data_IF_556152117568
#
_entry.id   IF_556152117568
#
_cell.length_a   1.000
_cell.length_b   1.000
_cell.length_c   1.000
_cell.angle_alpha   90.00
_cell.angle_beta   90.00
_cell.angle_gamma   90.00
#
_symmetry.space_group_name_H-M   'P 1'
#
loop_
_entity.id
_entity.type
_entity.pdbx_description
1 polymer ?
#
# COMPACT_ATOMS: atom_id res chain seq x y z
N UNK A 1 -8.07 46.50 -15.07
CA UNK A 1 -8.65 45.11 -14.74
C UNK A 1 -7.87 44.36 -13.68
N UNK A 2 -9.25 44.41 -12.57
CA UNK A 2 -9.01 43.61 -11.70
C UNK A 2 -9.52 42.16 -11.62
N UNK A 3 -8.65 41.34 -10.68
CA UNK A 3 -9.20 40.37 -10.66
C UNK A 3 -9.81 40.07 -9.55
N UNK A 4 -10.95 39.67 -9.29
CA UNK A 4 -11.46 39.48 -7.93
C UNK A 4 -10.92 38.10 -7.23
N UNK A 5 -9.74 38.24 -5.90
CA UNK A 5 -9.35 37.50 -4.95
C UNK A 5 -10.50 36.95 -4.54
N UNK A 6 -10.11 35.58 -5.35
CA UNK A 6 -11.92 34.38 -4.79
C UNK A 6 -10.99 33.67 -3.19
N UNK A 7 -11.69 34.17 -2.15
CA UNK A 7 -11.63 33.49 -0.94
C UNK A 7 -11.75 32.09 -0.61
N UNK A 8 -10.54 31.40 -0.89
CA UNK A 8 -10.61 30.13 -0.37
C UNK A 8 -10.42 29.83 1.13
N UNK A 9 -11.58 29.62 1.50
CA UNK A 9 -11.69 29.10 2.88
C UNK A 9 -11.36 27.59 2.78
N UNK A 10 -10.30 28.01 3.94
CA UNK A 10 -10.03 26.50 4.72
C UNK A 10 -10.75 26.16 5.58
N UNK A 11 -11.62 25.18 5.15
CA UNK A 11 -12.22 24.59 6.42
C UNK A 11 -11.43 23.47 6.49
N UNK A 12 -10.98 23.79 8.03
CA UNK A 12 -10.32 22.89 9.02
C UNK A 12 -11.29 22.29 9.15
N UNK A 13 -11.22 21.00 8.50
CA UNK A 13 -11.88 19.42 8.97
C UNK A 13 -11.62 19.04 10.40
N UNK A 14 -11.86 19.42 11.43
CA UNK A 14 -11.87 18.46 12.67
C UNK A 14 -13.20 17.96 12.76
N UNK A 15 -12.84 16.41 12.38
CA UNK A 15 -13.62 15.59 12.08
C UNK A 15 -14.45 15.58 13.46
N UNK A 16 -15.77 15.89 13.49
CA UNK A 16 -16.26 15.18 15.00
C UNK A 16 -16.03 13.93 14.78
N UNK A 17 -15.73 13.19 16.19
CA UNK A 17 -15.40 11.49 16.55
C UNK A 17 -17.22 11.41 16.58
N UNK A 18 -17.62 10.58 15.84
CA UNK A 18 -18.74 10.16 15.41
C UNK A 18 -19.13 9.23 16.68
N UNK A 19 -19.32 9.00 17.91
CA UNK A 19 -19.32 8.46 18.63
C UNK A 19 -21.27 7.64 18.04
N UNK A 20 -21.39 6.91 17.84
CA UNK A 20 -22.13 6.14 17.40
C UNK A 20 -23.47 6.12 18.79
N UNK A 21 -24.41 7.17 19.17
CA UNK A 21 -25.29 7.00 20.02
C UNK A 21 -26.13 6.17 19.47
N UNK A 22 -26.21 5.19 20.15
CA UNK A 22 -27.25 3.92 19.96
C UNK A 22 -28.46 4.38 20.97
N UNK A 23 -29.90 4.72 19.76
CA UNK A 23 -30.86 5.01 20.51
C UNK A 23 -31.84 3.70 20.85
N UNK A 24 -31.95 4.09 22.03
CA UNK A 24 -33.03 2.51 22.78
C UNK A 24 -34.36 3.57 22.96
N UNK A 25 -35.32 2.94 22.61
CA UNK A 25 -37.01 3.08 22.68
C UNK A 25 -37.19 2.59 24.27
N UNK A 26 -38.02 3.25 24.87
CA UNK A 26 -38.41 2.46 26.30
C UNK A 26 -39.68 1.52 26.10
N UNK A 27 -39.61 0.44 26.33
CA UNK A 27 -41.33 -0.47 25.96
C UNK A 27 -42.37 -0.17 26.14
N UNK A 28 -42.53 0.43 27.78
CA UNK A 28 -43.52 1.22 28.23
C UNK A 28 -44.07 2.42 27.71
N UNK A 29 -43.58 3.19 27.80
CA UNK A 29 -43.60 4.81 27.46
C UNK A 29 -43.41 5.30 26.20
N UNK A 30 -42.57 4.43 25.50
CA UNK A 30 -42.41 4.33 24.32
C UNK A 30 -40.87 6.04 23.96
N UNK A 31 -40.56 6.59 24.90
CA UNK A 31 -39.19 7.65 25.46
C UNK A 31 -38.39 7.10 24.52
N UNK A 32 -37.87 8.06 23.81
CA UNK A 32 -36.37 7.99 23.05
C UNK A 32 -35.30 7.64 23.92
N UNK A 33 -34.57 6.74 24.53
CA UNK A 33 -33.28 7.32 25.85
C UNK A 33 -32.01 7.39 24.65
N UNK A 34 -31.10 8.32 24.52
CA UNK A 34 -29.71 8.62 24.30
C UNK A 34 -29.22 8.58 25.19
N UNK A 35 -28.38 7.04 25.22
CA UNK A 35 -27.39 6.48 26.18
C UNK A 35 -25.99 7.71 25.85
N UNK A 36 -25.51 7.62 26.64
CA UNK A 36 -23.76 8.45 26.34
C UNK A 36 -22.71 7.41 26.04
N UNK A 37 -22.84 6.26 26.09
CA UNK A 37 -22.11 5.01 25.83
C UNK A 37 -22.88 4.06 25.48
N UNK A 38 -22.84 2.86 24.30
CA UNK A 38 -23.42 1.70 24.10
C UNK A 38 -23.45 0.95 24.91
N UNK A 39 -24.65 0.68 25.36
CA UNK A 39 -25.21 -0.44 26.11
C UNK A 39 -25.23 -1.96 25.82
N UNK A 40 -24.64 -2.47 26.47
CA UNK A 40 -23.82 -3.95 25.97
C UNK A 40 -25.38 -4.88 25.67
N UNK A 41 -25.65 -5.54 24.56
CA UNK A 41 -27.31 -6.50 24.76
C UNK A 41 -26.91 -7.19 26.24
N UNK A 42 -28.17 -7.20 26.82
CA UNK A 42 -28.72 -8.01 27.91
C UNK A 42 -28.58 -7.35 29.10
N UNK A 43 -27.99 -5.96 29.65
CA UNK A 43 -27.98 -4.85 30.39
C UNK A 43 -29.68 -4.52 30.42
N UNK A 44 -29.49 -4.28 31.87
CA UNK A 44 -30.96 -3.70 32.24
C UNK A 44 -31.25 -2.38 32.79
N UNK A 45 -31.73 -1.61 31.99
CA UNK A 45 -31.75 0.13 31.93
C UNK A 45 -33.23 0.41 32.36
N UNK A 46 -33.28 1.71 33.31
CA UNK A 46 -34.50 1.98 33.71
C UNK A 46 -34.53 3.31 32.93
N UNK A 47 -35.99 3.52 32.38
CA UNK A 47 -36.45 5.02 31.86
C UNK A 47 -36.47 6.09 32.95
N UNK A 48 -36.04 6.82 32.67
CA UNK A 48 -36.48 8.31 33.36
C UNK A 48 -37.59 8.80 33.12
N UNK A 49 -38.44 8.41 32.16
CA UNK A 49 -39.63 9.07 32.07
C UNK A 49 -40.81 8.18 33.50
N UNK A 50 -40.73 7.34 33.17
CA UNK A 50 -41.80 6.06 33.40
C UNK A 50 -41.36 5.27 34.69
N UNK A 51 -39.80 4.89 34.63
CA UNK A 51 -39.62 4.24 36.28
C UNK A 51 -38.83 3.05 35.81
N UNK A 52 -39.73 2.33 34.63
CA UNK A 52 -39.61 0.69 34.22
C UNK A 52 -38.04 0.46 33.89
N UNK A 53 -38.10 -0.98 34.15
CA UNK A 53 -36.26 -1.58 34.09
C UNK A 53 -36.56 -2.77 32.62
N UNK A 54 -35.92 -2.53 32.15
CA UNK A 54 -36.10 -3.29 31.23
C UNK A 54 -34.74 -3.82 30.20
N UNK A 55 -34.62 -4.79 29.45
CA UNK A 55 -33.35 -5.26 29.13
C UNK A 55 -32.97 -4.46 27.42
N UNK A 56 -31.96 -4.02 27.39
CA UNK A 56 -31.48 -3.55 26.01
C UNK A 56 -31.21 -4.81 24.98
N UNK A 57 -31.84 -5.29 23.84
CA UNK A 57 -31.23 -5.67 23.10
C UNK A 57 -31.89 -7.14 23.12
N UNK A 58 -32.63 -7.38 23.78
CA UNK A 58 -33.37 -8.40 23.86
C UNK A 58 -34.54 -9.42 22.52
N UNK A 59 -35.35 -7.94 21.93
CA UNK A 59 -36.44 -8.02 20.81
C UNK A 59 -35.77 -8.16 19.05
N UNK A 60 -34.25 -8.56 19.01
CA UNK A 60 -33.76 -8.01 17.53
C UNK A 60 -33.26 -9.51 17.25
N UNK A 61 -34.89 -10.17 17.42
CA UNK A 61 -35.29 -11.63 16.22
C UNK A 61 -36.47 -11.37 16.12
N UNK A 62 -35.94 -10.74 13.93
CA UNK A 62 -36.89 -10.46 13.70
C UNK A 62 -37.99 -11.63 12.51
N UNK A 63 -39.11 -11.89 13.15
CA UNK A 63 -40.56 -12.23 12.62
C UNK A 63 -40.46 -11.12 11.25
N UNK A 64 -40.32 -11.14 10.09
CA UNK A 64 -40.98 -10.17 9.11
C UNK A 64 -42.56 -10.37 8.91
N UNK A 65 -43.11 -9.06 9.43
CA UNK A 65 -44.93 -8.53 9.47
C UNK A 65 -45.07 -8.16 7.62
N UNK A 66 -45.36 -9.59 7.07
CA UNK A 66 -46.45 -9.52 5.63
C UNK A 66 -46.95 -8.15 5.77
N UNK A 67 -47.01 -7.11 4.45
CA UNK A 67 -47.91 -6.04 4.17
C UNK A 67 -48.76 -6.70 2.75
N UNK A 68 -49.68 -6.12 2.43
CA UNK A 68 -51.02 -6.69 1.44
C UNK A 68 -50.43 -6.13 0.10
N UNK A 69 -50.98 -6.97 -1.01
CA UNK A 69 -50.65 -6.97 -2.72
C UNK A 69 -52.02 -5.31 -2.87
N UNK A 70 -51.76 -4.17 -3.52
CA UNK A 70 -52.53 -3.90 -4.41
C UNK A 70 -51.74 -4.55 -5.99
N UNK A 71 -52.88 -4.62 -6.76
CA UNK A 71 -53.15 -4.93 -8.13
C UNK A 71 -52.98 -4.07 -9.46
N UNK A 72 -52.22 -4.28 -9.98
CA UNK A 72 -51.79 -3.61 -11.56
C UNK A 72 -51.78 -4.22 -12.49
N UNK A 73 -52.47 -4.65 -13.41
CA UNK A 73 -52.63 -5.54 -14.89
C UNK A 73 -51.87 -4.66 -15.66
N UNK A 74 -51.38 -5.58 -16.67
CA UNK A 74 -51.75 -5.77 -18.06
C UNK A 74 -50.58 -5.85 -18.84
N UNK A 75 -49.63 -7.04 -19.42
CA UNK A 75 -49.96 -6.78 -20.79
C UNK A 75 -48.63 -5.76 -21.39
N UNK A 76 -47.80 -6.74 -22.14
CA UNK A 76 -46.78 -7.04 -23.18
C UNK A 76 -45.96 -7.93 -23.25
N UNK A 77 -46.53 -9.26 -24.58
CA UNK A 77 -45.82 -10.25 -25.09
C UNK A 77 -44.87 -8.97 -26.33
N UNK A 78 -44.30 -9.52 -27.18
CA UNK A 78 -42.88 -10.44 -27.36
C UNK A 78 -41.97 -10.08 -27.31
N UNK A 79 -40.52 -10.97 -27.32
CA UNK A 79 -40.60 -12.16 -28.94
C UNK A 79 -39.35 -12.74 -28.49
N UNK A 80 -39.33 -14.33 -28.69
CA UNK A 80 -38.02 -14.98 -29.09
C UNK A 80 -37.22 -14.55 -29.88
N UNK A 81 -35.94 -14.86 -29.65
CA UNK A 81 -34.64 -14.97 -30.99
C UNK A 81 -34.07 -15.89 -30.05
N UNK A 82 -33.68 -17.40 -30.69
CA UNK A 82 -32.92 -18.38 -30.18
C UNK A 82 -31.42 -17.62 -31.44
N UNK A 83 -30.37 -18.11 -30.33
CA UNK A 83 -29.48 -18.29 -31.42
C UNK A 83 -28.39 -18.89 -29.74
N UNK A 84 -28.44 -20.74 -30.57
CA UNK A 84 -27.56 -21.50 -29.78
C UNK A 84 -26.10 -21.09 -30.59
N UNK A 85 -25.31 -20.10 -29.41
CA UNK A 85 -23.96 -20.70 -29.65
C UNK A 85 -23.28 -22.04 -28.79
N UNK A 86 -22.80 -22.81 -29.91
CA UNK A 86 -21.94 -24.05 -28.94
C UNK A 86 -21.02 -23.72 -28.21
N UNK A 87 -20.54 -24.70 -26.84
CA UNK A 87 -19.59 -24.06 -25.98
C UNK A 87 -18.34 -25.00 -26.18
N UNK A 88 -17.21 -24.93 -26.54
CA UNK A 88 -16.33 -26.07 -26.85
C UNK A 88 -16.17 -26.90 -25.66
N UNK A 89 -16.15 -28.32 -26.10
CA UNK A 89 -15.43 -29.76 -25.06
C UNK A 89 -14.32 -29.21 -24.66
N UNK A 90 -14.49 -29.13 -23.20
CA UNK A 90 -12.85 -29.61 -22.60
C UNK A 90 -12.46 -30.60 -22.50
N UNK A 91 -11.25 -30.69 -22.90
CA UNK A 91 -10.71 -32.80 -22.95
C UNK A 91 -10.84 -32.58 -21.32
N UNK A 92 -11.06 -34.28 -21.08
CA UNK A 92 -10.49 -35.08 -20.38
C UNK A 92 -9.63 -35.34 -19.74
N UNK A 93 -8.54 -35.27 -19.20
CA UNK A 93 -7.65 -36.61 -19.05
C UNK A 93 -7.09 -35.68 -17.83
N UNK A 94 -6.23 -36.03 -16.76
CA UNK A 94 -6.02 -37.54 -16.09
C UNK A 94 -5.53 -36.92 -14.65
N UNK A 95 -5.81 -37.97 -13.65
CA UNK A 95 -5.11 -37.94 -12.22
C UNK A 95 -3.76 -38.86 -12.68
N UNK A 96 -2.88 -38.46 -11.81
CA UNK A 96 -2.73 -39.28 -10.70
C UNK A 96 -2.47 -38.13 -9.50
N UNK A 97 -3.01 -38.46 -8.15
CA UNK A 97 -2.34 -39.61 -6.70
C UNK A 97 -1.03 -39.53 -6.53
N UNK A 98 -1.36 -38.66 -5.35
CA UNK A 98 -0.28 -38.73 -4.12
C UNK A 98 -1.12 -37.58 -3.04
N UNK A 99 -1.50 -38.49 -1.98
CA UNK A 99 -0.89 -38.77 -0.67
C UNK A 99 -0.56 -37.55 -0.03
N UNK A 100 -1.20 -37.89 1.47
CA UNK A 100 -1.11 -36.37 2.91
C UNK A 100 -2.46 -35.85 2.82
N UNK A 101 -3.08 -35.99 3.59
CA UNK A 101 -3.68 -36.52 4.80
C UNK A 101 -3.90 -35.23 5.75
N UNK A 102 -4.68 -34.90 6.40
CA UNK A 102 -5.61 -34.42 7.35
C UNK A 102 -6.32 -33.12 7.08
N UNK A 103 -7.46 -32.87 7.29
CA UNK A 103 -8.17 -31.55 7.82
C UNK A 103 -10.16 -31.60 7.23
N UNK A 104 -10.56 -32.13 8.21
CA UNK A 104 -11.73 -31.92 8.90
C UNK A 104 -12.87 -30.77 8.24
N UNK A 105 -13.27 -31.22 6.79
CA UNK A 105 -14.70 -30.44 6.48
C UNK A 105 -15.37 -31.84 6.75
N UNK A 106 -16.56 -32.69 7.39
CA UNK A 106 -17.50 -33.84 6.77
C UNK A 106 -18.18 -33.02 6.04
N UNK A 107 -18.45 -33.68 5.12
CA UNK A 107 -19.58 -33.64 4.16
C UNK A 107 -20.73 -34.51 4.60
N UNK A 108 -21.62 -33.83 5.38
CA UNK A 108 -22.38 -34.58 5.58
C UNK A 108 -23.26 -34.97 4.65
N UNK A 109 -22.94 -36.34 3.86
CA UNK A 109 -23.76 -37.35 3.13
C UNK A 109 -25.80 -37.12 3.73
N UNK A 110 -26.13 -36.08 3.68
CA UNK A 110 -27.78 -36.42 3.60
C UNK A 110 -27.89 -37.29 2.82
N UNK A 111 -28.37 -38.30 3.35
CA UNK A 111 -29.40 -39.26 2.61
C UNK A 111 -30.58 -39.19 2.15
N UNK A 112 -30.83 -39.60 0.68
CA UNK A 112 -31.61 -39.49 -0.68
C UNK A 112 -33.11 -39.59 0.01
N UNK A 113 -33.67 -38.95 1.17
CA UNK A 113 -35.42 -39.36 1.31
C UNK A 113 -35.88 -38.60 -0.14
N UNK A 114 -36.33 -39.59 -0.52
CA UNK A 114 -37.27 -39.69 -1.55
C UNK A 114 -38.75 -39.22 -1.53
N UNK A 115 -39.14 -38.31 -0.65
CA UNK A 115 -40.55 -38.07 -0.84
C UNK A 115 -40.73 -36.28 -1.61
N UNK A 116 -41.69 -36.77 -2.98
CA UNK A 116 -42.28 -35.94 -3.72
C UNK A 116 -43.01 -35.51 -3.69
N UNK A 117 -42.62 -34.39 -2.88
CA UNK A 117 -43.59 -33.08 -2.36
C UNK A 117 -43.50 -31.46 -2.70
N UNK A 118 -44.32 -31.43 -3.84
CA UNK A 118 -44.32 -30.18 -4.55
C UNK A 118 -43.44 -28.61 -3.58
N UNK A 119 -42.51 -28.57 -3.46
CA UNK A 119 -41.66 -27.42 -3.49
C UNK A 119 -42.18 -26.56 -4.38
N UNK A 120 -42.67 -25.41 -4.52
CA UNK A 120 -43.25 -24.03 -5.47
C UNK A 120 -41.89 -24.04 -5.63
N UNK A 121 -41.68 -23.92 -7.01
CA UNK A 121 -40.87 -23.51 -7.57
C UNK A 121 -40.69 -21.74 -7.65
N UNK A 122 -40.27 -21.59 -5.98
CA UNK A 122 -39.95 -20.29 -5.85
C UNK A 122 -38.70 -20.05 -6.93
N UNK A 123 -39.20 -18.91 -8.12
CA UNK A 123 -38.07 -18.37 -8.95
C UNK A 123 -37.69 -17.26 -8.40
N UNK A 124 -36.85 -17.78 -7.75
CA UNK A 124 -35.87 -16.75 -6.67
C UNK A 124 -35.11 -16.30 -7.69
N UNK A 125 -35.31 -15.58 -8.99
CA UNK A 125 -34.41 -14.56 -9.67
C UNK A 125 -34.10 -13.67 -8.56
N UNK A 126 -32.71 -14.17 -7.76
CA UNK A 126 -32.02 -12.80 -7.37
C UNK A 126 -32.38 -11.53 -7.87
N UNK A 127 -32.85 -11.01 -7.52
CA UNK A 127 -33.02 -9.22 -8.32
C UNK A 127 -32.11 -9.19 -8.56
N UNK A 128 -31.27 -9.37 -9.94
CA UNK A 128 -30.16 -8.86 -10.42
C UNK A 128 -29.93 -7.09 -11.16
N UNK A 129 -31.50 -6.43 -10.70
CA UNK A 129 -30.71 -5.08 -10.22
C UNK A 129 -30.21 -4.57 -9.18
N UNK A 130 -29.11 -4.24 -9.69
CA UNK A 130 -27.80 -4.10 -8.97
C UNK A 130 -27.83 -2.85 -7.91
N UNK A 131 -28.25 -3.27 -6.49
CA UNK A 131 -28.80 -2.48 -5.66
C UNK A 131 -27.38 -2.09 -4.90
N UNK A 132 -26.39 -2.22 -4.80
CA UNK A 132 -25.03 -1.78 -4.78
C UNK A 132 -24.27 -1.56 -6.04
N UNK A 133 -24.22 -0.32 -6.59
CA UNK A 133 -22.95 0.02 -7.48
C UNK A 133 -21.57 -0.35 -7.11
N UNK A 134 -21.61 -0.25 -5.47
CA UNK A 134 -19.66 -0.25 -5.28
C UNK A 134 -19.54 -1.70 -5.04
N UNK A 135 -19.98 -2.98 -5.52
CA UNK A 135 -19.69 -4.05 -6.19
C UNK A 135 -18.86 -3.94 -7.15
N UNK A 136 -19.54 -3.91 -8.30
CA UNK A 136 -18.66 -3.27 -9.67
C UNK A 136 -17.68 -2.49 -9.51
N UNK A 137 -17.69 -1.51 -8.89
CA UNK A 137 -16.63 -0.40 -8.71
C UNK A 137 -15.49 -1.05 -7.75
N UNK A 138 -15.33 -1.59 -6.87
CA UNK A 138 -14.87 -2.44 -6.07
C UNK A 138 -13.81 -3.26 -6.65
N UNK A 139 -14.52 -4.38 -7.77
CA UNK A 139 -13.51 -5.24 -8.43
C UNK A 139 -13.09 -4.59 -9.68
N UNK A 140 -13.43 -3.70 -10.39
CA UNK A 140 -12.81 -2.82 -11.18
C UNK A 140 -11.78 -2.18 -10.55
N UNK A 141 -11.33 -1.91 -9.23
CA UNK A 141 -10.43 -1.25 -8.43
C UNK A 141 -9.10 -2.23 -7.95
N UNK A 142 -9.59 -3.35 -7.37
CA UNK A 142 -8.94 -4.36 -6.82
C UNK A 142 -7.50 -4.29 -7.47
N UNK A 143 -7.61 -4.68 -9.01
CA UNK A 143 -6.35 -5.21 -9.68
C UNK A 143 -5.00 -3.80 -9.70
N UNK A 144 -5.97 -2.51 -10.56
CA UNK A 144 -4.94 -1.19 -10.25
C UNK A 144 -4.60 -1.39 -9.00
N UNK A 145 -5.24 -1.13 -7.81
CA UNK A 145 -4.74 -0.78 -6.73
C UNK A 145 -4.25 -1.72 -6.19
N UNK A 146 -3.93 -2.96 -6.20
CA UNK A 146 -2.87 -3.91 -5.43
C UNK A 146 -1.29 -3.55 -6.35
N UNK A 147 -1.34 -3.38 -7.83
CA UNK A 147 -0.43 -2.99 -8.12
C UNK A 147 0.45 -1.70 -7.86
N UNK A 148 -0.54 -0.76 -7.63
CA UNK A 148 -0.16 0.34 -7.21
C UNK A 148 0.28 0.36 -5.37
N UNK A 149 -0.40 -0.60 -4.73
CA UNK A 149 0.13 -0.99 -3.29
C UNK A 149 1.91 -1.56 -3.50
N UNK A 150 2.07 -2.59 -4.29
CA UNK A 150 3.24 -3.34 -4.66
C UNK A 150 4.13 -2.01 -5.09
N UNK A 151 3.77 -1.16 -5.85
CA UNK A 151 4.89 -0.40 -6.56
C UNK A 151 5.09 1.26 -5.15
N UNK A 152 4.19 1.46 -4.41
CA UNK A 152 4.23 1.71 -3.27
C UNK A 152 5.75 1.14 -2.29
N UNK A 153 5.05 -0.33 -1.93
CA UNK A 153 5.82 -1.24 -0.56
C UNK A 153 6.74 -1.57 -1.47
N UNK A 154 7.76 -1.20 -2.91
CA UNK A 154 8.63 -1.58 -3.02
C UNK A 154 9.88 -0.33 -3.45
N UNK A 155 8.90 0.68 -3.30
CA UNK A 155 9.57 2.42 -3.28
C UNK A 155 9.84 2.50 -1.60
N UNK A 156 9.16 2.32 -0.75
CA UNK A 156 9.54 2.24 0.31
C UNK A 156 10.24 1.34 1.23
N UNK A 157 10.63 0.35 0.67
CA UNK A 157 11.28 -0.85 0.84
C UNK A 157 12.89 -0.32 0.04
N UNK A 158 12.66 0.05 -0.98
CA UNK A 158 14.16 0.36 -1.37
C UNK A 158 14.75 1.68 -1.13
N UNK A 159 13.89 2.80 -0.77
CA UNK A 159 14.53 3.45 0.21
C UNK A 159 15.08 2.73 1.57
N UNK A 160 14.66 2.23 2.34
CA UNK A 160 14.64 1.79 3.78
C UNK A 160 16.30 0.96 2.93
N UNK A 161 15.94 0.51 1.73
CA UNK A 161 17.47 -0.20 1.45
C UNK A 161 18.78 1.00 1.40
N UNK A 162 18.44 1.62 0.74
CA UNK A 162 19.15 3.05 0.79
C UNK A 162 19.77 3.42 1.94
N UNK A 163 19.14 3.35 2.60
CA UNK A 163 19.44 3.75 4.22
C UNK A 163 19.84 3.15 5.08
N UNK A 164 19.67 1.75 4.98
CA UNK A 164 20.91 0.77 5.71
C UNK A 164 21.95 0.34 4.62
N UNK A 165 22.17 0.27 3.58
CA UNK A 165 23.75 0.98 3.18
C UNK A 165 24.11 1.57 2.96
N UNK A 166 23.90 3.61 3.26
CA UNK A 166 24.58 4.20 3.88
C UNK A 166 25.22 4.41 5.30
N UNK A 167 24.23 3.68 6.08
CA UNK A 167 24.51 3.06 7.54
C UNK A 167 25.41 2.77 8.11
N UNK A 168 25.86 1.33 7.35
CA UNK A 168 26.51 0.57 7.13
C UNK A 168 28.00 0.91 7.35
N UNK A 169 28.72 1.96 6.20
CA UNK A 169 30.07 2.12 5.78
C UNK A 169 30.02 3.79 7.17
N UNK A 170 29.29 4.12 7.16
CA UNK A 170 29.18 5.21 8.75
C UNK A 170 29.62 4.79 9.74
N UNK A 171 28.44 3.64 10.29
CA UNK A 171 28.96 2.76 11.50
C UNK A 171 30.09 1.80 11.46
N UNK A 172 30.17 0.98 10.83
CA UNK A 172 31.57 0.41 10.28
C UNK A 172 32.58 1.29 9.39
N UNK A 173 33.09 2.18 9.60
CA UNK A 173 34.58 2.88 9.26
C UNK A 173 34.94 1.75 8.57
N UNK A 174 35.76 1.19 7.23
CA UNK A 174 36.85 0.31 7.18
C UNK A 174 37.90 1.01 6.62
N UNK A 175 38.53 1.49 7.49
CA UNK A 175 40.04 1.97 7.77
C UNK A 175 40.74 1.23 6.60
N UNK A 176 40.55 1.89 5.40
CA UNK A 176 41.77 1.45 4.30
C UNK A 176 43.30 1.28 3.99
N UNK A 177 43.98 0.94 5.66
CA UNK A 177 45.09 1.55 5.83
C UNK A 177 45.95 0.47 6.37
N UNK A 178 45.45 -0.73 6.80
CA UNK A 178 46.13 -2.38 7.19
C UNK A 178 46.74 -2.83 6.41
N UNK A 179 46.77 -2.50 5.33
CA UNK A 179 47.34 -2.90 4.04
C UNK A 179 48.36 -2.97 3.53
N UNK A 180 49.21 -1.55 3.12
CA UNK A 180 50.67 -1.42 3.00
C UNK A 180 51.64 -1.73 3.84
N UNK A 181 51.77 -3.12 3.95
CA UNK A 181 53.04 -3.60 4.95
C UNK A 181 54.22 -3.48 3.78
N UNK A 182 54.07 -3.03 2.87
CA UNK A 182 55.59 -3.03 1.98
C UNK A 182 56.20 -1.43 2.20
N UNK A 183 55.74 -0.04 3.01
CA UNK A 183 56.08 0.73 3.64
C UNK A 183 57.36 0.27 4.21
N UNK A 184 58.64 -0.26 4.82
CA UNK A 184 59.48 -0.86 5.48
C UNK A 184 59.03 0.05 6.81
N UNK A 185 58.76 -0.47 8.03
CA UNK A 185 59.43 0.42 8.91
C UNK A 185 59.63 1.50 8.86
N UNK A 186 59.44 2.49 9.03
CA UNK A 186 60.23 4.12 9.51
C UNK A 186 61.23 3.82 10.32
N UNK A 187 62.51 3.76 9.77
CA UNK A 187 63.33 3.20 11.01
C UNK A 187 63.30 4.17 12.18
N UNK A 188 63.69 3.08 12.86
CA UNK A 188 63.52 3.80 14.68
C UNK A 188 64.79 4.83 14.71
N UNK A 189 64.53 6.09 14.68
CA UNK A 189 65.26 6.90 15.29
C UNK A 189 65.66 6.51 15.95
N UNK A 190 67.18 6.15 15.84
CA UNK A 190 68.17 6.15 16.61
C UNK A 190 68.30 7.64 17.47
N UNK A 191 67.94 7.57 19.02
CA UNK A 191 68.26 8.91 19.86
C UNK A 191 69.67 8.96 19.70
N UNK A 192 70.61 9.37 18.86
CA UNK A 192 72.28 9.40 18.99
C UNK A 192 71.74 11.35 18.14
N UNK A 193 71.86 12.12 18.94
CA UNK A 193 72.29 13.45 19.32
C UNK A 193 71.24 14.64 18.08
N UNK A 194 70.86 15.83 19.29
CA UNK A 194 70.92 17.07 18.86
C UNK A 194 69.36 18.03 19.07
N UNK A 195 69.47 18.33 20.55
CA UNK A 195 68.64 18.96 21.15
C UNK A 195 68.54 20.66 20.46
N UNK A 196 68.97 20.34 19.16
CA UNK A 196 68.72 21.66 18.46
C UNK A 196 68.02 22.18 17.09
N UNK A 197 66.89 21.62 17.13
CA UNK A 197 66.14 22.18 15.89
C UNK A 197 64.40 21.97 16.49
N UNK A 198 64.24 23.17 17.29
CA UNK A 198 62.90 23.83 17.53
C UNK A 198 62.97 25.37 16.23
N UNK A 199 62.27 25.20 15.98
CA UNK A 199 61.69 26.16 14.68
C UNK A 199 61.16 25.69 13.35
N UNK A 200 60.65 24.51 12.96
CA UNK A 200 60.04 24.68 11.52
C UNK A 200 58.98 23.74 12.04
N UNK A 201 57.86 24.27 12.58
CA UNK A 201 56.52 23.76 12.69
C UNK A 201 55.71 24.17 11.39
N UNK A 202 56.10 23.30 10.22
CA UNK A 202 54.95 23.21 9.28
C UNK A 202 54.72 21.52 9.16
N UNK A 203 53.46 21.11 9.81
CA UNK A 203 52.98 19.98 9.85
C UNK A 203 52.50 19.85 7.89
N UNK A 204 52.98 18.47 7.85
CA UNK A 204 52.51 18.46 6.79
C UNK A 204 51.62 17.51 6.65
N UNK A 205 50.63 18.37 6.56
CA UNK A 205 49.23 18.10 5.53
C UNK A 205 49.41 17.33 4.21
N UNK A 206 49.91 15.93 4.90
CA UNK A 206 50.17 15.05 3.46
C UNK A 206 48.53 15.01 2.99
N UNK A 207 48.08 15.71 1.87
CA UNK A 207 47.00 15.47 1.14
C UNK A 207 47.13 14.06 0.43
N UNK A 208 45.96 13.28 0.62
CA UNK A 208 45.76 12.16 0.49
C UNK A 208 45.93 12.25 -0.94
N UNK A 209 47.15 11.36 -1.28
CA UNK A 209 47.54 11.29 -2.79
C UNK A 209 46.11 10.37 -3.32
N UNK A 210 45.27 11.35 -3.96
CA UNK A 210 43.87 10.43 -4.94
C UNK A 210 44.55 9.66 -6.12
N UNK A 211 44.68 8.43 -5.82
CA UNK A 211 45.11 7.73 -6.69
C UNK A 211 43.50 7.13 -7.88
N UNK A 212 43.81 7.70 -8.84
CA UNK A 212 42.50 7.88 -9.64
C UNK A 212 41.97 6.35 -10.04
N UNK A 213 42.63 5.64 -10.05
CA UNK A 213 42.20 3.96 -10.18
C UNK A 213 42.02 3.21 -9.02
N UNK A 214 41.90 3.43 -7.97
CA UNK A 214 41.33 2.64 -7.03
C UNK A 214 39.97 2.49 -6.84
N UNK A 215 39.17 2.29 -7.89
CA UNK A 215 37.98 1.96 -7.55
C UNK A 215 37.38 1.95 -6.86
N UNK A 216 36.67 2.42 -5.29
CA UNK A 216 36.39 1.72 -4.19
C UNK A 216 34.84 1.17 -4.59
N UNK A 217 34.66 0.35 -3.54
CA UNK A 217 33.55 -0.84 -4.11
C UNK A 217 32.31 -0.02 -3.37
N UNK A 218 32.01 1.47 -3.32
CA UNK A 218 30.89 2.18 -2.88
C UNK A 218 30.65 3.00 -3.64
N UNK A 219 31.18 3.26 -5.21
CA UNK A 219 31.29 4.88 -5.97
C UNK A 219 29.76 4.35 -6.42
N UNK A 220 29.19 5.04 -6.77
CA UNK A 220 27.71 5.42 -7.45
C UNK A 220 27.84 6.59 -7.93
N UNK A 221 27.39 6.33 -9.42
CA UNK A 221 27.42 7.71 -10.55
C UNK A 221 28.39 8.54 -10.21
N UNK A 222 29.98 8.13 -10.20
CA UNK A 222 30.84 8.32 -9.36
C UNK A 222 31.27 9.35 -8.33
N UNK A 223 29.95 8.98 -7.70
CA UNK A 223 30.23 9.47 -6.61
C UNK A 223 30.56 8.28 -5.04
N UNK A 224 31.44 8.40 -4.27
CA UNK A 224 32.09 7.51 -3.56
C UNK A 224 30.84 7.34 -2.02
N UNK A 225 30.26 6.35 -1.62
CA UNK A 225 29.35 6.77 -0.77
C UNK A 225 29.81 6.19 0.34
N UNK A 226 31.21 5.82 0.57
CA UNK A 226 31.96 6.30 1.44
C UNK A 226 32.69 7.12 1.80
N UNK A 227 32.92 8.50 1.24
CA UNK A 227 32.53 9.98 0.97
C UNK A 227 31.84 10.50 2.19
N UNK A 228 30.25 10.21 2.04
CA UNK A 228 28.96 10.60 3.20
C UNK A 228 29.56 10.02 4.48
N UNK A 229 30.40 9.20 4.93
CA UNK A 229 30.54 9.39 6.17
C UNK A 229 31.61 10.27 6.92
N UNK A 230 32.53 10.60 5.71
CA UNK A 230 33.24 11.47 6.01
C UNK A 230 33.01 13.08 6.13
N UNK A 231 31.86 13.00 5.30
CA UNK A 231 31.06 14.76 5.49
C UNK A 231 30.59 15.28 6.96
N UNK A 232 30.94 16.26 7.49
CA UNK A 232 30.24 16.79 8.69
C UNK A 232 28.79 16.43 9.24
N UNK A 233 28.84 16.20 10.10
CA UNK A 233 27.36 15.46 10.85
C UNK A 233 26.46 16.00 10.17
N UNK A 234 26.33 17.28 10.43
CA UNK A 234 24.96 18.44 9.79
C UNK A 234 24.76 17.89 8.22
N UNK A 235 25.91 17.99 7.54
CA UNK A 235 25.33 17.52 6.36
C UNK A 235 24.88 16.02 5.92
N UNK A 236 25.69 15.33 6.95
CA UNK A 236 25.49 13.89 6.68
C UNK A 236 23.67 13.92 7.57
N UNK A 237 23.29 14.59 7.86
CA UNK A 237 21.62 14.66 8.42
C UNK A 237 20.76 15.46 7.18
N UNK A 238 21.60 16.42 6.78
CA UNK A 238 21.14 16.69 5.14
C UNK A 238 20.74 15.70 4.35
N UNK A 239 21.78 15.00 3.89
CA UNK A 239 21.85 13.54 3.13
C UNK A 239 20.75 12.79 3.44
N UNK A 240 20.43 12.64 4.74
CA UNK A 240 19.17 11.71 4.75
C UNK A 240 17.77 11.87 4.60
N UNK A 241 17.99 13.78 4.64
CA UNK A 241 16.37 14.01 4.58
C UNK A 241 15.80 13.93 3.14
N UNK A 242 16.40 13.77 1.75
CA UNK A 242 15.58 12.97 1.01
C UNK A 242 14.98 11.41 1.35
N UNK A 243 15.86 11.03 1.55
CA UNK A 243 15.39 9.11 2.09
C UNK A 243 14.60 8.94 3.17
N UNK A 244 14.17 9.65 3.70
CA UNK A 244 12.97 9.78 4.70
C UNK A 244 11.89 10.88 3.83
N UNK A 245 12.28 11.80 3.11
CA UNK A 245 10.86 12.11 2.16
C UNK A 245 10.47 11.11 1.26
N UNK A 246 11.33 10.28 0.79
CA UNK A 246 11.04 9.37 -0.48
C UNK A 246 10.08 7.99 0.33
N UNK A 247 10.38 7.74 1.64
CA UNK A 247 9.59 6.67 2.42
C UNK A 247 8.57 7.40 2.84
N UNK A 248 8.38 8.86 3.34
CA UNK A 248 6.89 9.03 3.62
C UNK A 248 5.93 9.40 2.06
N UNK A 249 6.76 9.72 1.18
CA UNK A 249 6.32 9.61 -0.06
C UNK A 249 5.71 8.21 -0.65
N UNK A 250 6.16 6.97 -0.48
CA UNK A 250 6.34 5.97 -0.61
C UNK A 250 4.81 5.77 0.11
N UNK A 251 4.79 5.64 1.05
CA UNK A 251 4.08 5.36 2.41
C UNK A 251 2.70 6.47 2.03
N UNK A 252 2.77 7.35 1.23
CA UNK A 252 1.33 8.20 0.56
C UNK A 252 1.03 7.58 -0.07
N UNK A 253 1.78 7.05 -1.14
CA UNK A 253 0.96 6.28 -2.19
C UNK A 253 0.48 5.30 -2.26
N UNK A 254 0.86 4.35 -1.01
CA UNK A 254 0.48 3.11 -0.54
C UNK A 254 -0.87 3.52 0.18
N UNK A 255 -0.81 4.28 0.73
CA UNK A 255 -1.79 4.71 2.08
C UNK A 255 -3.43 5.05 1.10
N UNK A 256 -3.12 6.06 -0.29
CA UNK A 256 -4.04 6.44 -1.01
C UNK A 256 -4.86 4.91 -1.94
N UNK A 257 -3.52 4.19 -1.95
CA UNK A 257 -3.91 2.63 -2.99
C UNK A 257 -4.56 2.15 -1.94
N UNK A 258 -4.71 1.80 -0.66
CA UNK A 258 -5.74 1.22 0.14
C UNK A 258 -6.73 2.08 0.40
N UNK A 259 -7.09 3.39 0.07
CA UNK A 259 -8.16 3.91 0.11
C UNK A 259 -8.69 3.96 -0.98
N UNK A 260 -8.43 3.47 -2.49
CA UNK A 260 -9.13 3.64 -3.42
C UNK A 260 -9.65 2.14 -3.33
N UNK A 261 -9.47 0.91 -2.45
CA UNK A 261 -10.09 -0.86 -2.34
C UNK A 261 -10.98 -0.55 -1.60
N UNK A 262 -11.40 0.46 -0.71
CA UNK A 262 -12.06 0.72 0.76
C UNK A 262 -13.37 1.60 -0.16
N UNK A 263 -13.10 2.37 -1.25
CA UNK A 263 -14.15 3.48 -1.66
C UNK A 263 -13.84 4.24 -0.94
N UNK A 264 -13.24 4.72 0.04
CA UNK A 264 -13.25 5.54 1.34
C UNK A 264 -12.74 7.09 0.75
N UNK A 265 -11.88 7.37 -0.48
CA UNK A 265 -11.50 8.56 -0.46
C UNK A 265 -11.09 8.55 -2.23
N UNK A 266 -11.95 9.19 -3.08
CA UNK A 266 -11.98 9.17 -4.35
C UNK A 266 -10.64 10.62 -4.50
N UNK A 267 -10.84 11.51 -3.66
CA UNK A 267 -9.58 12.55 -4.36
C UNK A 267 -8.32 12.29 -3.48
N UNK A 268 -8.43 11.19 -2.25
CA UNK A 268 -7.06 10.55 -1.85
C UNK A 268 -6.02 9.55 -2.74
N UNK A 269 -7.30 8.66 -3.22
CA UNK A 269 -7.18 7.78 -4.54
C UNK A 269 -6.97 8.60 -5.80
N UNK A 270 -7.56 9.36 -6.08
CA UNK A 270 -6.80 10.18 -7.63
C UNK A 270 -5.61 10.59 -7.10
N UNK A 271 -4.84 11.48 -5.90
CA UNK A 271 -4.20 11.98 -5.73
C UNK A 271 -2.45 10.85 -5.61
N UNK A 272 -3.11 10.09 -5.34
CA UNK A 272 -2.06 8.63 -4.91
C UNK A 272 -1.94 8.10 -6.78
N UNK A 273 -2.78 8.13 -7.15
CA UNK A 273 -2.48 7.82 -8.34
C UNK A 273 -1.51 7.94 -9.44
N UNK A 274 -1.83 9.99 -9.02
CA UNK A 274 -0.84 10.43 -9.93
C UNK A 274 0.35 10.44 -8.93
N UNK A 275 0.55 10.65 -7.90
CA UNK A 275 1.82 10.26 -7.33
C UNK A 275 2.60 9.66 -7.93
N UNK A 276 1.70 7.95 -8.05
CA UNK A 276 2.40 6.54 -8.41
C UNK A 276 2.85 6.95 -9.93
N UNK A 277 2.68 7.96 -10.41
CA UNK A 277 2.98 8.28 -11.75
C UNK A 277 4.31 8.60 -11.93
N UNK A 278 4.57 9.30 -10.71
CA UNK A 278 6.45 10.12 -10.78
C UNK A 278 7.06 8.82 -10.57
N UNK A 279 8.45 8.68 -10.82
CA UNK A 279 9.25 7.99 -11.29
C UNK A 279 9.78 8.03 -9.77
N UNK A 280 9.82 9.15 -9.09
CA UNK A 280 10.67 9.01 -7.58
C UNK A 280 9.67 8.17 -6.69
N UNK A 281 8.85 7.45 -6.81
CA UNK A 281 8.53 6.67 -5.67
C UNK A 281 9.35 4.98 -6.04
N UNK A 282 9.58 5.06 -6.93
CA UNK A 282 10.55 3.44 -7.44
C UNK A 282 12.13 4.10 -7.21
N UNK A 283 12.54 5.58 -6.80
CA UNK A 283 13.93 5.48 -7.06
C UNK A 283 14.93 4.81 -5.84
N UNK A 284 14.37 4.31 -4.99
CA UNK A 284 15.63 3.85 -3.38
C UNK A 284 14.68 2.70 -4.42
N UNK A 285 14.35 2.20 -4.79
CA UNK A 285 14.08 0.55 -5.65
C UNK A 285 15.09 0.24 -6.53
N UNK A 286 15.07 1.60 -7.29
CA UNK A 286 16.12 1.40 -8.64
C UNK A 286 17.49 1.69 -8.41
N UNK A 287 17.99 2.48 -7.35
CA UNK A 287 18.96 2.58 -6.63
C UNK A 287 19.76 1.55 -6.23
N UNK A 288 18.59 0.61 -5.47
CA UNK A 288 19.03 -0.50 -4.38
C UNK A 288 19.67 -1.95 -4.96
N UNK A 289 18.92 -1.25 -6.12
CA UNK A 289 18.90 -2.89 -7.32
C UNK A 289 20.05 -2.42 -8.25
N UNK A 290 20.11 -1.35 -8.63
CA UNK A 290 21.81 -0.77 -9.34
C UNK A 290 22.93 -1.33 -8.39
N UNK A 291 22.76 -0.91 -7.36
CA UNK A 291 23.83 -1.44 -6.64
C UNK A 291 23.89 -2.96 -6.31
N UNK A 292 22.58 -3.60 -5.70
CA UNK A 292 23.37 -5.32 -5.73
C UNK A 292 23.38 -5.97 -6.99
N UNK A 293 22.75 -5.28 -8.45
CA UNK A 293 22.87 -5.86 -9.83
C UNK A 293 25.23 -5.09 -9.56
N UNK A 294 24.99 -4.44 -9.28
CA UNK A 294 26.42 -3.86 -9.97
C UNK A 294 27.51 -4.98 -9.17
N UNK A 295 27.25 -5.13 -7.57
CA UNK A 295 27.66 -6.10 -7.24
C UNK A 295 27.39 -7.55 -7.95
N UNK A 296 26.53 -8.12 -8.25
CA UNK A 296 26.81 -9.45 -9.04
C UNK A 296 27.22 -9.82 -10.28
N UNK A 297 26.82 -8.50 -10.95
CA UNK A 297 27.60 -8.25 -12.51
C UNK A 297 28.90 -7.97 -12.92
N UNK A 298 28.98 -6.93 -12.12
CA UNK A 298 30.21 -6.21 -12.27
C UNK A 298 31.36 -7.04 -12.45
N UNK A 299 31.19 -8.41 -11.56
CA UNK A 299 32.27 -9.53 -11.62
C UNK A 299 32.10 -10.26 -13.31
N UNK A 300 31.13 -10.06 -13.78
CA UNK A 300 31.10 -10.79 -15.17
C UNK A 300 31.27 -10.04 -16.78
N UNK A 301 31.05 -8.40 -16.13
CA UNK A 301 30.87 -7.66 -17.79
C UNK A 301 31.23 -6.56 -17.07
N UNK A 302 32.35 -6.25 -17.94
CA UNK A 302 32.43 -4.57 -18.00
C UNK A 302 31.62 -3.25 -18.49
N UNK A 303 30.52 -3.89 -19.39
CA UNK A 303 29.14 -3.17 -19.67
C UNK A 303 28.08 -2.55 -19.24
N UNK A 304 28.20 -2.64 -17.74
CA UNK A 304 27.36 -2.74 -16.41
C UNK A 304 26.76 -1.21 -16.67
N UNK A 305 26.93 -0.11 -17.13
CA UNK A 305 26.29 1.15 -17.21
C UNK A 305 25.29 0.74 -18.04
N UNK A 306 25.22 0.43 -19.70
CA UNK A 306 24.11 0.29 -20.42
C UNK A 306 23.08 -0.64 -19.84
N UNK A 307 23.47 -1.23 -18.78
CA UNK A 307 22.43 -2.41 -18.43
C UNK A 307 21.36 -2.03 -17.39
N UNK A 308 22.35 -0.78 -16.57
CA UNK A 308 21.59 -0.26 -15.68
C UNK A 308 20.59 0.98 -15.85
N UNK A 309 21.21 1.40 -17.05
CA UNK A 309 20.30 2.59 -17.97
C UNK A 309 19.24 1.40 -18.32
N UNK A 310 19.01 0.65 -18.92
CA UNK A 310 17.76 -0.37 -19.57
C UNK A 310 17.11 -0.38 -18.24
N UNK A 311 17.35 -1.25 -17.71
CA UNK A 311 16.91 -1.47 -16.14
C UNK A 311 16.14 -0.62 -15.59
N UNK A 312 16.75 1.29 -15.18
CA UNK A 312 15.91 1.88 -14.61
C UNK A 312 15.06 2.78 -15.96
N UNK A 313 15.27 2.49 -17.08
CA UNK A 313 14.08 2.84 -17.95
C UNK A 313 12.89 1.98 -17.67
N UNK A 314 13.16 0.72 -17.73
CA UNK A 314 12.15 -0.05 -17.59
C UNK A 314 10.95 -0.26 -16.22
N UNK A 315 12.37 -0.11 -15.52
CA UNK A 315 11.27 0.08 -14.42
C UNK A 315 10.31 1.80 -14.41
N UNK A 316 11.36 2.63 -14.51
CA UNK A 316 10.35 4.05 -14.74
C UNK A 316 8.86 3.69 -15.40
N UNK A 317 8.98 3.38 -16.74
CA UNK A 317 8.19 3.16 -17.81
C UNK A 317 7.42 2.40 -16.47
N UNK A 318 7.57 1.06 -15.95
CA UNK A 318 7.05 0.24 -15.62
C UNK A 318 5.82 1.38 -14.48
N UNK A 319 6.51 1.88 -13.41
CA UNK A 319 6.09 2.73 -12.69
C UNK A 319 4.84 3.84 -13.09
N UNK A 320 5.10 4.33 -14.23
CA UNK A 320 4.45 5.35 -15.15
C UNK A 320 2.93 4.50 -15.74
N UNK A 321 3.62 3.47 -16.15
CA UNK A 321 2.36 2.50 -16.62
C UNK A 321 1.12 2.60 -15.39
N UNK A 322 1.53 1.78 -14.71
CA UNK A 322 0.78 1.60 -13.49
C UNK A 322 -0.11 3.01 -12.82
N UNK A 323 0.76 3.38 -12.86
CA UNK A 323 0.03 4.87 -12.47
C UNK A 323 -1.10 5.71 -13.10
N UNK A 324 -0.85 5.70 -14.58
CA UNK A 324 -1.98 5.79 -15.57
C UNK A 324 -2.86 4.96 -15.70
N UNK A 325 -2.65 3.69 -15.61
CA UNK A 325 -3.41 2.29 -15.33
C UNK A 325 -4.33 2.97 -14.43
N UNK A 326 -3.92 3.28 -13.00
CA UNK A 326 -5.15 3.53 -11.71
C UNK A 326 -5.98 4.81 -12.15
N UNK A 327 -5.31 5.74 -12.63
CA UNK A 327 -6.10 7.00 -13.17
C UNK A 327 -7.19 7.07 -14.14
N UNK A 328 -6.85 6.07 -15.40
CA UNK A 328 -7.78 5.97 -16.15
C UNK A 328 -8.75 4.72 -15.59
N UNK A 329 -8.74 4.09 -14.83
CA UNK A 329 -9.77 3.31 -14.15
C UNK A 329 -10.61 3.81 -13.40
N UNK A 330 -9.76 5.06 -12.00
CA UNK A 330 -10.82 5.62 -11.67
C UNK A 330 -11.42 6.54 -11.93
N UNK A 331 -11.32 6.93 -13.59
CA UNK A 331 -11.85 8.25 -14.24
C UNK A 331 -12.65 7.23 -14.86
N UNK A 332 -12.83 6.32 -14.83
CA UNK A 332 -14.25 5.83 -15.47
C UNK A 332 -15.75 5.91 -14.71
N UNK A 333 -16.85 6.04 -15.18
CA UNK A 333 -18.48 6.09 -14.70
C UNK A 333 -18.38 5.13 -13.67
N UNK A 334 -18.24 3.90 -14.01
CA UNK A 334 -18.97 2.74 -12.62
C UNK A 334 -17.94 3.04 -11.94
N UNK A 335 -16.81 3.11 -11.94
CA UNK A 335 -16.03 3.79 -10.38
C UNK A 335 -16.93 5.10 -10.06
N UNK A 336 -16.93 6.38 -10.61
CA UNK A 336 -17.14 7.46 -10.33
C UNK A 336 -18.53 7.26 -9.44
N UNK A 337 -19.69 6.77 -10.58
CA UNK A 337 -20.63 6.58 -9.50
C UNK A 337 -21.12 5.12 -8.35
N UNK A 338 -19.88 4.37 -8.31
CA UNK A 338 -19.64 3.85 -6.99
C UNK A 338 -19.19 4.44 -6.36
N UNK A 339 -18.63 5.51 -6.20
CA UNK A 339 -17.78 6.39 -4.64
C UNK A 339 -19.19 7.41 -4.72
N UNK A 340 -20.18 7.94 -5.40
CA UNK A 340 -21.27 8.68 -5.51
C UNK A 340 -22.40 7.83 -4.83
N UNK A 341 -22.25 6.38 -4.93
CA UNK A 341 -23.02 5.81 -4.48
C UNK A 341 -23.44 5.76 -2.35
N UNK A 342 -24.93 6.17 -1.79
CA UNK A 342 -24.73 6.22 -0.53
C UNK A 342 -26.33 5.04 -0.14
N UNK A 343 -26.06 4.01 0.87
CA UNK A 343 -27.44 3.07 1.11
C UNK A 343 -28.12 4.42 2.08
N UNK A 344 -29.24 4.57 1.57
CA UNK A 344 -29.93 5.25 2.35
C UNK A 344 -30.49 4.50 3.49
#
# INVERSE_FOLDING_TARGET
MSIPSDGRRQDQFYGPTLMAASKITCPECKTVLKASKPVPAGKAVKCPECGSRFTAGADAAEVPLKKPKEAITADRKPQKTADKKASPKKPANAKPADDDEGGTYGYVQEEKVADEDKKPEIDYAPDMTTKDMRGPAASALVGPSNWLIVVGSLGFFGWLGVLVMILIPTLFPIDADDGDKSKPPKPVIEAEHGLSVVNDEKEPTAEPKNDPNRKSFYSFFGTDLALVGLLPWYFFLLALLPIFLGMVYSGLVTYGAVQIQNLEGYRWGMASAIMGTVPINSWGFMMTTAILLKFLVGMVTDDLAVMMIFLMSVEALAAIGVGVWVVTVLMSDKVIKGYAYKAD
#
